data_IF_240505211906
#
_entry.id   IF_240505211906
#
_cell.length_a   1.000
_cell.length_b   1.000
_cell.length_c   1.000
_cell.angle_alpha   90.00
_cell.angle_beta   90.00
_cell.angle_gamma   90.00
#
_symmetry.space_group_name_H-M   'P 1'
#
loop_
_entity.id
_entity.type
_entity.pdbx_description
1 polymer ?
#
# COMPACT_ATOMS: atom_id res chain seq x y z
N UNK A 1 -26.13 -26.04 7.08
CA UNK A 1 -27.02 -26.03 7.21
C UNK A 1 -27.65 -25.32 8.61
N UNK A 2 -28.22 -24.01 9.05
CA UNK A 2 -28.52 -23.73 10.19
C UNK A 2 -29.76 -24.44 11.24
N UNK A 3 -29.40 -24.92 11.81
CA UNK A 3 -30.21 -26.33 13.13
C UNK A 3 -30.50 -25.51 14.55
N UNK A 4 -30.04 -24.49 15.04
CA UNK A 4 -30.61 -23.66 16.14
C UNK A 4 -31.63 -24.26 16.18
N UNK A 5 -32.37 -24.68 17.30
CA UNK A 5 -33.75 -24.24 17.46
C UNK A 5 -34.33 -23.50 18.83
N UNK A 6 -33.13 -23.45 19.51
CA UNK A 6 -33.17 -24.06 21.27
C UNK A 6 -31.96 -22.91 21.72
N UNK A 7 -32.51 -21.51 22.03
CA UNK A 7 -31.37 -20.82 21.98
C UNK A 7 -31.52 -20.12 23.30
N UNK A 8 -30.75 -19.87 24.27
CA UNK A 8 -30.67 -19.37 25.43
C UNK A 8 -29.50 -18.27 25.74
N UNK A 9 -30.08 -17.37 26.34
CA UNK A 9 -28.81 -15.97 26.86
C UNK A 9 -28.70 -16.20 28.36
N UNK A 10 -27.17 -16.49 28.54
CA UNK A 10 -27.03 -16.02 30.21
C UNK A 10 -26.06 -15.24 30.25
N UNK A 11 -25.91 -14.86 31.38
CA UNK A 11 -24.76 -13.37 31.67
C UNK A 11 -23.72 -14.71 31.86
N UNK A 12 -22.26 -14.28 31.15
CA UNK A 12 -21.17 -15.27 32.01
C UNK A 12 -20.65 -13.77 32.94
N UNK A 13 -20.75 -14.70 34.12
CA UNK A 13 -20.02 -14.09 35.64
C UNK A 13 -18.47 -13.94 35.46
N UNK A 14 -17.76 -14.82 35.32
CA UNK A 14 -16.20 -14.16 35.49
C UNK A 14 -15.25 -14.75 34.08
N UNK A 15 -15.55 -14.51 33.05
CA UNK A 15 -15.14 -14.59 31.44
C UNK A 15 -15.24 -12.95 30.93
N UNK A 16 -13.46 -13.06 31.29
CA UNK A 16 -13.82 -11.57 30.08
C UNK A 16 -12.88 -12.37 28.85
N UNK A 17 -13.79 -12.15 28.04
CA UNK A 17 -13.09 -12.65 26.24
C UNK A 17 -13.63 -11.66 25.28
N UNK A 18 -12.77 -11.30 23.97
CA UNK A 18 -12.77 -10.65 23.05
C UNK A 18 -12.47 -11.08 21.75
N UNK A 19 -12.47 -10.78 20.14
CA UNK A 19 -12.46 -11.59 18.97
C UNK A 19 -11.28 -10.83 18.52
N UNK A 20 -10.51 -10.29 19.42
CA UNK A 20 -9.63 -9.40 18.58
C UNK A 20 -8.32 -9.54 19.27
N UNK A 21 -7.84 -11.27 19.48
CA UNK A 21 -6.48 -11.72 20.23
C UNK A 21 -5.35 -11.45 19.67
N UNK A 22 -5.18 -10.82 18.54
CA UNK A 22 -3.93 -10.72 18.10
C UNK A 22 -3.61 -9.40 17.97
N UNK A 23 -4.59 -8.24 18.20
CA UNK A 23 -3.53 -6.99 19.10
C UNK A 23 -2.81 -6.92 20.14
N UNK A 24 -2.71 -8.01 21.39
CA UNK A 24 -1.57 -8.10 22.00
C UNK A 24 -0.17 -8.14 21.06
N UNK A 25 -0.14 -9.64 20.16
CA UNK A 25 0.98 -8.69 19.71
C UNK A 25 1.70 -8.07 18.69
N UNK A 26 0.43 -7.12 18.27
CA UNK A 26 0.91 -6.62 17.17
C UNK A 26 1.14 -4.97 18.20
N UNK A 27 0.64 -4.90 19.65
CA UNK A 27 0.84 -3.92 20.54
C UNK A 27 2.48 -4.01 21.14
N UNK A 28 2.78 -5.67 20.99
CA UNK A 28 4.09 -6.01 21.35
C UNK A 28 5.17 -5.09 20.29
N UNK A 29 4.94 -5.73 19.17
CA UNK A 29 5.59 -5.16 18.45
C UNK A 29 6.19 -3.82 17.89
N UNK A 30 4.76 -3.15 18.17
CA UNK A 30 5.16 -1.55 17.97
C UNK A 30 5.93 -1.17 19.50
N UNK A 31 5.99 -1.74 20.32
CA UNK A 31 6.68 -1.48 21.69
C UNK A 31 8.08 -1.77 21.54
N UNK A 32 8.26 -3.17 20.65
CA UNK A 32 9.49 -3.39 20.55
C UNK A 32 10.19 -3.00 19.45
N UNK A 33 9.42 -2.08 18.47
CA UNK A 33 9.93 -1.50 17.40
C UNK A 33 10.59 0.12 17.78
N UNK A 34 9.86 0.11 19.29
CA UNK A 34 10.69 1.48 19.40
C UNK A 34 9.80 2.69 18.83
N UNK A 35 8.58 2.68 18.47
CA UNK A 35 7.25 3.33 17.74
C UNK A 35 6.83 3.99 18.88
N UNK A 36 6.36 3.88 19.72
CA UNK A 36 5.94 4.76 21.30
C UNK A 36 6.92 5.83 21.37
N UNK A 37 7.77 5.48 22.07
CA UNK A 37 8.85 6.41 22.54
C UNK A 37 9.39 7.09 21.05
N UNK A 38 9.21 6.65 20.04
CA UNK A 38 9.55 7.81 19.13
C UNK A 38 8.76 8.67 18.75
N UNK A 39 7.69 8.58 18.59
CA UNK A 39 6.06 9.40 18.16
C UNK A 39 6.20 10.18 19.58
N UNK A 40 6.26 9.79 20.69
CA UNK A 40 6.26 10.58 22.09
C UNK A 40 7.42 11.41 21.87
N UNK A 41 8.87 11.14 21.46
CA UNK A 41 9.73 12.69 21.12
C UNK A 41 9.74 13.61 19.91
N UNK A 42 9.01 12.86 18.94
CA UNK A 42 9.21 13.96 17.89
C UNK A 42 7.79 14.30 17.58
N UNK A 43 6.79 14.38 18.17
CA UNK A 43 5.95 14.77 17.87
C UNK A 43 5.26 15.89 19.04
N UNK A 44 5.15 17.26 18.63
CA UNK A 44 4.75 17.98 19.81
C UNK A 44 3.52 18.83 19.97
N UNK A 45 2.38 17.95 19.82
CA UNK A 45 1.06 18.33 19.45
C UNK A 45 0.31 18.80 20.97
N UNK A 46 0.36 17.78 21.40
CA UNK A 46 -0.07 18.32 23.08
C UNK A 46 0.06 19.48 24.04
N UNK A 47 -0.51 20.05 24.52
CA UNK A 47 -0.01 21.16 25.14
C UNK A 47 -0.32 20.72 26.76
N UNK A 48 -0.98 19.27 26.90
CA UNK A 48 -0.89 19.16 28.15
C UNK A 48 -0.79 16.91 27.91
N UNK A 49 0.03 16.40 28.40
CA UNK A 49 0.06 14.95 28.13
C UNK A 49 -0.58 13.58 28.71
N UNK A 50 -1.54 14.54 29.65
CA UNK A 50 -2.40 14.02 30.63
C UNK A 50 -3.99 14.14 30.34
N UNK A 51 -4.61 13.15 30.11
CA UNK A 51 -4.09 11.53 30.32
C UNK A 51 -3.35 10.77 29.20
N UNK A 52 -3.52 11.63 27.80
CA UNK A 52 -2.85 11.06 26.54
C UNK A 52 -1.39 11.12 26.02
N UNK A 53 -0.96 10.91 25.63
CA UNK A 53 0.21 11.04 24.73
C UNK A 53 0.37 11.16 23.27
N UNK A 54 0.79 11.62 22.43
CA UNK A 54 0.49 11.53 21.08
C UNK A 54 0.78 10.28 20.52
N UNK A 55 1.79 9.11 20.78
CA UNK A 55 1.77 7.69 20.67
C UNK A 55 -0.09 7.53 20.88
N UNK A 56 -0.80 7.59 21.74
CA UNK A 56 -2.00 6.94 22.43
C UNK A 56 -2.84 7.31 20.84
N UNK A 57 -2.69 8.39 21.16
CA UNK A 57 -3.83 8.98 19.67
C UNK A 57 -3.26 8.16 18.39
N UNK A 58 -2.36 8.13 18.09
CA UNK A 58 -1.63 7.46 16.65
C UNK A 58 -1.78 6.44 16.61
N UNK A 59 -1.76 5.43 17.80
CA UNK A 59 -2.14 4.05 17.74
C UNK A 59 -3.78 3.80 18.15
N UNK A 60 -4.28 4.63 18.54
CA UNK A 60 -5.77 4.51 19.16
C UNK A 60 -6.88 4.68 17.38
N UNK A 61 -6.12 5.36 16.70
CA UNK A 61 -6.87 5.11 15.55
C UNK A 61 -6.14 4.33 14.33
N UNK A 62 -5.10 3.71 14.85
CA UNK A 62 -4.31 2.54 13.60
C UNK A 62 -4.96 1.19 14.72
N UNK A 63 -4.98 1.15 15.81
CA UNK A 63 -5.25 -0.23 16.40
C UNK A 63 -7.10 -0.14 16.36
N UNK A 64 -7.76 0.67 16.17
CA UNK A 64 -9.31 0.74 15.72
C UNK A 64 -9.40 0.03 14.10
N UNK A 65 -8.34 0.52 13.62
CA UNK A 65 -8.62 -0.07 12.27
C UNK A 65 -7.95 -1.79 12.02
N UNK A 66 -6.93 -1.46 12.84
CA UNK A 66 -6.13 -3.31 13.05
C UNK A 66 -7.01 -4.20 13.63
N UNK A 67 -8.24 -3.71 14.32
CA UNK A 67 -9.19 -4.72 14.81
C UNK A 67 -10.53 -4.55 14.22
N UNK A 68 -10.81 -3.99 12.92
CA UNK A 68 -11.97 -3.96 12.33
C UNK A 68 -12.89 -2.94 12.02
N UNK A 69 -12.69 -2.24 12.55
CA UNK A 69 -13.08 -0.79 12.72
C UNK A 69 -12.96 -0.23 10.91
N UNK A 70 -13.80 1.00 10.56
CA UNK A 70 -14.01 1.57 9.44
C UNK A 70 -13.93 3.31 9.54
N UNK A 71 -14.00 3.20 10.78
CA UNK A 71 -14.49 4.65 11.03
C UNK A 71 -13.86 5.36 12.41
N UNK A 72 -13.74 6.84 12.26
CA UNK A 72 -13.51 7.25 13.75
C UNK A 72 -14.44 6.70 14.84
N UNK A 73 -15.65 6.92 14.75
CA UNK A 73 -17.13 6.43 15.29
C UNK A 73 -16.69 5.36 16.18
N UNK A 74 -15.87 4.23 15.68
CA UNK A 74 -15.64 2.66 16.05
C UNK A 74 -15.20 2.91 17.17
N UNK A 75 -14.20 3.74 17.12
CA UNK A 75 -13.33 3.71 18.52
C UNK A 75 -14.09 3.91 19.74
N UNK A 76 -15.68 4.30 19.56
CA UNK A 76 -16.38 3.92 21.31
C UNK A 76 -16.84 2.32 21.26
N UNK A 77 -16.67 1.46 20.18
CA UNK A 77 -16.67 0.43 20.53
C UNK A 77 -15.89 -0.50 21.35
N UNK A 78 -14.33 0.31 21.05
CA UNK A 78 -12.96 -0.24 21.47
C UNK A 78 -13.04 0.37 22.81
N UNK A 79 -13.44 1.69 23.51
CA UNK A 79 -13.68 2.36 24.35
C UNK A 79 -14.46 1.73 25.44
N UNK A 80 -15.50 1.06 25.08
CA UNK A 80 -16.17 0.59 25.95
C UNK A 80 -16.17 -0.92 25.78
N UNK A 81 -15.16 -1.39 25.09
CA UNK A 81 -14.55 -2.99 25.59
C UNK A 81 -13.50 -3.22 26.71
N UNK A 82 -14.24 -3.24 27.93
CA UNK A 82 -13.19 -3.22 29.27
C UNK A 82 -12.46 -4.33 29.29
N UNK A 83 -12.34 -5.39 28.34
CA UNK A 83 -11.61 -6.53 27.92
C UNK A 83 -10.52 -5.90 27.34
N UNK A 84 -10.86 -5.42 25.81
CA UNK A 84 -10.16 -4.98 25.00
C UNK A 84 -8.89 -3.85 25.82
N UNK A 85 -9.14 -2.92 26.45
CA UNK A 85 -8.61 -2.09 27.23
C UNK A 85 -7.57 -2.98 27.99
N UNK A 86 -8.37 -3.57 28.86
CA UNK A 86 -7.33 -4.53 29.72
C UNK A 86 -6.14 -5.37 29.47
N UNK A 87 -6.37 -5.83 28.43
CA UNK A 87 -5.82 -6.78 26.95
C UNK A 87 -4.53 -5.58 26.79
N UNK A 88 -4.80 -4.16 26.19
CA UNK A 88 -3.31 -3.57 26.14
C UNK A 88 -3.33 -2.90 27.57
N UNK A 89 -3.46 -3.12 28.47
CA UNK A 89 -3.00 -2.62 29.80
C UNK A 89 -3.22 -1.07 29.72
N UNK A 90 -4.46 -0.62 29.37
CA UNK A 90 -5.39 1.01 29.27
C UNK A 90 -6.37 0.88 30.10
N UNK A 91 -6.55 1.86 31.12
CA UNK A 91 -7.55 2.28 32.41
C UNK A 91 -8.67 3.06 30.57
N UNK A 92 -7.90 3.83 29.93
CA UNK A 92 -9.14 4.67 28.84
C UNK A 92 -8.84 4.66 27.35
N UNK A 93 -9.23 5.17 26.35
CA UNK A 93 -8.84 5.55 24.74
C UNK A 93 -9.18 6.95 24.94
N UNK A 94 -8.99 7.75 24.03
CA UNK A 94 -9.42 8.46 23.32
C UNK A 94 -10.47 8.51 22.73
N UNK A 95 -11.91 9.25 23.10
CA UNK A 95 -13.39 9.17 22.13
C UNK A 95 -12.78 9.68 20.57
N UNK A 96 -14.28 9.10 19.97
CA UNK A 96 -14.24 9.58 18.48
C UNK A 96 -13.90 11.17 18.13
N UNK A 97 -14.90 12.24 18.87
CA UNK A 97 -14.10 13.33 18.85
C UNK A 97 -12.80 13.59 19.12
N UNK A 98 -12.70 13.15 20.12
CA UNK A 98 -10.87 13.98 20.70
C UNK A 98 -9.96 13.22 19.89
N UNK A 99 -10.14 12.03 19.15
CA UNK A 99 -9.21 11.64 17.94
C UNK A 99 -9.23 12.09 16.78
N UNK A 100 -10.45 12.80 16.25
CA UNK A 100 -10.53 14.00 15.17
C UNK A 100 -10.44 15.29 15.36
N UNK A 101 -10.19 15.88 16.58
CA UNK A 101 -9.70 17.04 17.37
C UNK A 101 -8.13 16.93 17.23
N UNK A 102 -7.39 15.53 17.59
CA UNK A 102 -5.83 15.26 17.32
C UNK A 102 -5.84 15.15 16.08
N UNK A 103 -6.21 14.98 15.07
CA UNK A 103 -5.82 15.11 13.87
C UNK A 103 -5.46 16.45 13.08
N UNK A 104 -6.93 17.66 13.95
CA UNK A 104 -6.56 18.88 13.24
C UNK A 104 -5.54 19.71 14.21
N UNK A 105 -4.73 18.99 15.11
CA UNK A 105 -3.87 19.43 15.83
C UNK A 105 -2.37 19.66 14.24
N UNK A 106 -2.33 18.79 13.93
CA UNK A 106 -1.36 18.77 12.56
C UNK A 106 -1.12 20.29 11.89
N UNK A 107 -0.02 20.65 11.83
CA UNK A 107 0.63 21.51 10.67
C UNK A 107 0.98 20.80 9.46
N UNK A 108 1.57 21.36 8.43
CA UNK A 108 2.03 20.64 7.25
C UNK A 108 3.43 20.33 7.66
N UNK A 109 4.12 20.62 8.70
CA UNK A 109 5.19 20.57 9.29
C UNK A 109 5.36 19.94 10.42
N UNK A 110 4.51 18.52 11.05
CA UNK A 110 4.02 17.81 11.81
C UNK A 110 4.09 16.80 11.30
N UNK A 111 3.51 16.47 9.85
CA UNK A 111 3.68 15.67 8.65
C UNK A 111 5.27 14.39 8.62
N UNK A 112 5.81 15.88 8.29
CA UNK A 112 7.46 14.68 7.84
C UNK A 112 7.67 14.17 9.32
N UNK A 113 7.88 14.97 10.36
CA UNK A 113 8.02 14.18 11.84
C UNK A 113 7.25 12.58 11.85
N UNK A 114 5.75 12.48 11.74
CA UNK A 114 4.95 11.75 11.77
C UNK A 114 5.54 10.36 10.97
N UNK A 115 5.63 10.64 9.50
CA UNK A 115 6.44 9.19 8.75
C UNK A 115 7.58 8.89 8.53
N UNK A 116 8.32 10.14 9.35
CA UNK A 116 10.01 9.70 10.04
C UNK A 116 9.79 8.49 11.17
N UNK A 117 8.81 9.37 12.03
CA UNK A 117 8.74 8.11 13.07
C UNK A 117 8.29 6.48 12.58
N UNK A 118 7.62 6.44 11.86
CA UNK A 118 7.12 5.68 11.22
C UNK A 118 8.26 4.85 10.02
N UNK A 119 8.99 5.36 9.26
CA UNK A 119 9.93 5.00 8.83
C UNK A 119 11.15 4.15 9.67
N UNK A 120 11.56 5.35 11.26
CA UNK A 120 12.44 4.29 11.79
C UNK A 120 12.13 3.27 12.45
N UNK A 121 10.94 3.17 12.93
CA UNK A 121 10.64 1.80 13.51
C UNK A 121 10.23 0.80 12.04
N UNK A 122 10.32 1.28 10.42
CA UNK A 122 10.61 0.55 9.07
C UNK A 122 12.06 -0.10 9.49
N UNK A 123 12.59 0.83 9.81
CA UNK A 123 14.28 0.47 9.67
C UNK A 123 14.60 -0.92 10.60
N UNK A 124 14.04 -0.94 11.94
CA UNK A 124 14.05 -1.94 13.16
C UNK A 124 13.56 -2.70 12.17
N UNK A 125 12.46 -3.22 11.77
CA UNK A 125 12.39 -4.78 11.34
C UNK A 125 13.14 -4.73 9.92
N UNK A 126 13.85 -4.04 9.03
CA UNK A 126 14.21 -4.81 7.84
C UNK A 126 15.93 -4.93 8.63
N UNK A 127 16.16 -4.03 9.44
CA UNK A 127 17.88 -4.73 10.34
C UNK A 127 17.59 -6.50 10.90
N UNK A 128 16.41 -6.92 11.27
CA UNK A 128 16.48 -8.03 11.90
C UNK A 128 16.41 -9.15 10.24
N UNK A 129 16.05 -9.13 9.75
CA UNK A 129 15.89 -9.68 8.07
C UNK A 129 17.49 -10.20 8.35
N UNK A 130 17.33 -11.26 7.17
CA UNK A 130 18.61 -11.69 6.43
C UNK A 130 19.19 -11.14 5.49
N UNK A 131 20.67 -11.38 5.85
CA UNK A 131 21.30 -10.69 4.61
C UNK A 131 21.11 -11.03 3.52
N UNK A 132 20.50 -9.60 2.69
CA UNK A 132 20.58 -9.94 0.87
C UNK A 132 18.45 -9.64 1.28
N UNK A 133 18.80 -9.72 2.10
CA UNK A 133 16.92 -9.15 2.17
C UNK A 133 16.43 -8.23 1.17
N UNK A 134 16.83 -7.21 0.53
CA UNK A 134 16.84 -6.66 -0.45
C UNK A 134 18.04 -6.04 -1.63
N UNK A 135 18.45 -7.43 -2.10
CA UNK A 135 19.10 -7.21 -3.32
C UNK A 135 18.91 -6.25 -3.96
N UNK A 136 17.88 -6.11 -4.74
CA UNK A 136 17.73 -4.40 -5.58
C UNK A 136 16.27 -4.40 -4.94
N UNK A 137 15.71 -3.30 -4.32
CA UNK A 137 14.91 -2.57 -4.09
C UNK A 137 13.98 -1.93 -5.24
N UNK A 138 12.16 -1.65 -5.35
CA UNK A 138 11.61 -1.38 -6.33
C UNK A 138 10.85 -0.44 -5.57
N UNK A 139 11.07 1.13 -5.62
CA UNK A 139 10.68 2.23 -5.25
C UNK A 139 9.35 2.76 -6.07
N UNK A 140 7.79 2.48 -5.67
CA UNK A 140 7.35 2.64 -6.89
C UNK A 140 6.51 4.22 -6.24
N UNK A 141 6.06 4.70 -7.21
CA UNK A 141 5.56 6.32 -7.31
C UNK A 141 3.80 6.59 -7.84
N UNK A 142 2.62 6.58 -7.09
CA UNK A 142 1.50 6.44 -8.02
C UNK A 142 0.85 7.58 -7.28
N UNK A 143 0.05 8.51 -8.31
CA UNK A 143 -1.21 8.98 -7.92
C UNK A 143 -2.63 8.53 -7.66
N UNK A 144 -3.76 8.65 -7.18
CA UNK A 144 -4.74 8.53 -7.06
C UNK A 144 -5.97 9.60 -6.35
N UNK A 145 -7.32 9.53 -7.05
CA UNK A 145 -8.29 10.37 -6.81
C UNK A 145 -8.94 9.61 -5.28
N UNK A 146 -8.78 10.93 -4.51
CA UNK A 146 -9.95 10.13 -3.40
C UNK A 146 -10.58 11.10 -3.33
N UNK A 147 -11.79 10.64 -3.98
CA UNK A 147 -13.25 11.40 -3.96
C UNK A 147 -13.74 11.71 -2.64
N UNK A 148 -14.73 12.70 -2.38
CA UNK A 148 -15.80 13.01 -1.13
C UNK A 148 -17.10 13.72 -1.55
N UNK A 149 -18.03 13.46 -0.99
CA UNK A 149 -19.11 14.33 -1.15
C UNK A 149 -19.21 15.45 -0.19
N UNK A 150 -18.28 15.82 0.65
CA UNK A 150 -18.69 16.94 1.74
C UNK A 150 -18.31 18.10 0.82
N UNK A 151 -19.16 19.22 0.84
CA UNK A 151 -19.26 20.44 0.55
C UNK A 151 -18.02 21.43 1.39
N UNK A 152 -18.01 21.30 2.78
CA UNK A 152 -16.79 22.06 3.30
C UNK A 152 -15.49 21.51 3.80
N UNK A 153 -15.25 20.43 2.67
CA UNK A 153 -13.75 20.03 3.06
C UNK A 153 -12.86 21.10 2.05
N UNK A 154 -11.77 21.82 3.07
CA UNK A 154 -10.71 22.22 2.68
C UNK A 154 -9.43 21.72 1.90
N UNK A 155 -9.48 22.74 0.65
CA UNK A 155 -8.18 21.46 0.00
C UNK A 155 -8.86 20.50 -1.28
N UNK A 156 -9.90 20.53 -0.94
CA UNK A 156 -11.21 19.26 -1.97
C UNK A 156 -10.84 20.59 -3.26
N UNK A 157 -11.11 19.77 -4.26
CA UNK A 157 -10.66 20.44 -5.78
C UNK A 157 -11.13 19.41 -6.83
N UNK A 158 -11.55 19.63 -8.53
CA UNK A 158 -11.89 18.80 -9.35
C UNK A 158 -10.79 18.05 -9.75
N UNK A 159 -10.91 16.84 -10.08
CA UNK A 159 -9.98 15.91 -10.22
C UNK A 159 -10.21 16.16 -12.13
N UNK A 160 -8.93 15.72 -12.58
CA UNK A 160 -9.21 15.50 -14.29
C UNK A 160 -10.27 14.66 -14.92
N UNK A 161 -10.34 14.03 -13.87
CA UNK A 161 -12.00 12.55 -13.99
C UNK A 161 -13.02 13.69 -14.16
N UNK A 162 -13.07 14.60 -13.67
CA UNK A 162 -14.35 15.16 -13.21
C UNK A 162 -15.00 14.72 -11.89
N UNK A 163 -14.02 14.19 -10.63
CA UNK A 163 -14.26 13.56 -9.42
C UNK A 163 -13.87 14.70 -8.41
N UNK A 164 -14.50 15.55 -7.55
CA UNK A 164 -14.30 16.03 -6.41
C UNK A 164 -13.73 15.45 -5.18
N UNK A 165 -12.45 15.75 -4.58
CA UNK A 165 -11.83 15.41 -3.45
C UNK A 165 -10.75 15.92 -3.45
N UNK A 166 -9.65 14.88 -3.39
CA UNK A 166 -7.92 15.18 -3.11
C UNK A 166 -7.68 14.20 -4.09
N UNK A 167 -5.95 14.44 -3.95
CA UNK A 167 -5.18 13.79 -5.21
C UNK A 167 -4.01 13.29 -4.24
N UNK A 168 -3.96 12.12 -3.54
CA UNK A 168 -2.68 11.64 -2.67
C UNK A 168 -1.61 10.86 -3.71
N UNK A 169 -0.12 11.52 -3.33
CA UNK A 169 0.58 10.46 -4.03
C UNK A 169 0.97 9.24 -2.86
N UNK A 170 1.35 8.65 -3.36
CA UNK A 170 1.91 7.25 -2.74
C UNK A 170 2.97 6.85 -2.85
N UNK A 171 4.15 7.26 -2.44
CA UNK A 171 5.67 6.14 -2.70
C UNK A 171 5.70 4.57 -1.76
N UNK A 172 6.19 3.78 -2.19
CA UNK A 172 5.97 2.34 -1.70
C UNK A 172 7.48 1.50 -1.92
N UNK A 173 7.43 1.01 -1.31
CA UNK A 173 8.51 -0.35 -1.60
C UNK A 173 7.64 -1.74 -1.97
N UNK A 174 8.07 -1.87 -3.23
CA UNK A 174 7.01 -2.72 -4.05
C UNK A 174 7.20 -4.16 -3.52
N UNK A 175 8.81 -4.62 -3.55
CA UNK A 175 9.75 -5.36 -2.84
C UNK A 175 8.24 -6.49 -1.25
N UNK A 176 8.10 -5.22 -0.56
CA UNK A 176 7.41 -5.57 1.02
C UNK A 176 5.92 -4.76 0.80
N UNK A 177 5.60 -4.23 -0.14
CA UNK A 177 4.34 -3.68 -0.18
C UNK A 177 4.10 -2.66 0.95
N UNK A 178 4.73 -2.16 1.30
CA UNK A 178 4.90 -0.89 2.79
C UNK A 178 5.06 0.06 1.88
N UNK A 179 3.83 1.10 2.19
CA UNK A 179 3.68 2.50 2.09
C UNK A 179 4.86 3.30 3.00
N UNK A 180 6.11 4.20 2.10
CA UNK A 180 7.32 4.28 2.85
C UNK A 180 6.73 5.92 2.97
N UNK A 181 5.93 6.84 2.03
CA UNK A 181 5.11 8.15 2.03
C UNK A 181 3.85 8.39 1.32
N UNK A 182 3.12 8.67 1.96
CA UNK A 182 1.82 9.48 1.44
C UNK A 182 1.60 10.55 1.59
N UNK A 183 1.37 11.27 0.71
CA UNK A 183 1.06 12.96 0.71
C UNK A 183 -0.38 13.17 0.03
N UNK A 184 -1.21 13.80 1.20
CA UNK A 184 -2.31 14.65 0.62
C UNK A 184 -2.41 15.52 -0.22
N UNK A 185 -3.06 15.85 -1.32
CA UNK A 185 -2.65 16.87 -2.20
C UNK A 185 -4.22 17.33 -2.47
N UNK A 186 -4.38 18.79 -2.93
CA UNK A 186 -6.06 18.87 -3.83
C UNK A 186 -6.13 17.99 -5.06
N UNK A 187 -7.44 17.91 -5.03
CA UNK A 187 -7.87 17.17 -6.25
C UNK A 187 -7.57 17.45 -7.90
N UNK A 188 -7.22 18.53 -8.00
CA UNK A 188 -6.48 19.16 -9.07
C UNK A 188 -5.02 19.18 -9.23
N UNK A 189 -4.32 18.62 -8.11
CA UNK A 189 -2.75 18.51 -8.23
C UNK A 189 -2.25 17.28 -9.48
N UNK A 190 -1.39 18.10 -10.09
CA UNK A 190 -0.85 17.36 -10.89
C UNK A 190 0.18 15.94 -10.19
N UNK A 191 -0.63 14.75 -10.87
CA UNK A 191 0.19 13.49 -10.42
C UNK A 191 1.73 13.64 -10.11
N UNK A 192 2.34 13.71 -10.77
CA UNK A 192 3.82 14.47 -10.86
C UNK A 192 4.37 15.40 -9.29
N UNK A 193 3.14 16.31 -9.19
CA UNK A 193 3.53 17.47 -8.54
C UNK A 193 4.02 17.24 -7.54
N UNK A 194 5.78 17.39 -6.80
CA UNK A 194 6.31 17.38 -5.47
C UNK A 194 7.10 16.50 -4.96
N UNK A 195 6.26 15.65 -6.82
CA UNK A 195 6.83 13.65 -5.86
C UNK A 195 8.54 13.12 -5.87
N UNK A 196 9.02 14.39 -6.68
CA UNK A 196 10.60 13.73 -6.69
C UNK A 196 11.47 13.79 -5.01
N UNK A 197 10.65 14.87 -4.41
CA UNK A 197 11.27 15.34 -3.17
C UNK A 197 10.67 14.05 -2.06
N UNK A 198 9.62 13.74 -2.26
CA UNK A 198 9.41 12.09 -1.59
C UNK A 198 9.90 11.32 -2.48
N UNK A 199 10.38 11.09 -3.58
CA UNK A 199 10.81 9.64 -4.15
C UNK A 199 12.29 9.91 -3.77
N UNK A 200 12.99 10.81 -3.54
CA UNK A 200 14.07 11.10 -2.76
C UNK A 200 14.44 10.86 -1.52
N UNK A 201 13.48 10.86 -0.59
CA UNK A 201 13.20 10.53 1.22
C UNK A 201 13.11 9.41 0.78
N UNK A 202 12.36 8.68 0.27
CA UNK A 202 11.69 6.90 0.40
C UNK A 202 13.45 6.26 -0.32
N UNK A 203 14.14 7.05 -1.54
CA UNK A 203 15.99 6.30 -1.74
C UNK A 203 16.03 6.54 -0.65
N UNK A 204 16.47 7.73 0.00
CA UNK A 204 17.54 8.23 1.55
C UNK A 204 17.21 6.93 2.46
N UNK A 205 16.40 6.16 2.46
CA UNK A 205 15.31 5.28 3.94
C UNK A 205 15.92 3.78 3.33
N UNK A 206 15.81 3.53 1.85
CA UNK A 206 16.21 2.39 1.10
C UNK A 206 17.77 1.93 1.10
N UNK A 207 18.33 3.05 0.42
CA UNK A 207 19.35 2.86 0.34
C UNK A 207 20.15 2.21 0.85
N UNK A 208 20.67 2.55 2.63
CA UNK A 208 21.36 1.90 3.48
C UNK A 208 21.19 0.66 3.39
N UNK A 209 20.03 -0.10 3.02
CA UNK A 209 19.52 -1.59 3.35
C UNK A 209 19.51 -2.32 2.20
N UNK A 210 19.90 -2.06 0.77
CA UNK A 210 19.31 -2.39 -0.06
C UNK A 210 20.79 -2.43 -1.11
N UNK A 211 21.44 -3.25 -1.94
CA UNK A 211 22.25 -3.74 -2.80
C UNK A 211 21.63 -2.71 -3.76
N UNK A 212 20.75 -2.57 -4.29
CA UNK A 212 20.43 -1.33 -5.89
C UNK A 212 19.01 -0.90 -5.75
N UNK A 213 18.79 0.12 -5.93
CA UNK A 213 17.59 0.76 -6.08
C UNK A 213 16.39 1.06 -7.32
N UNK A 214 15.67 0.70 -7.68
CA UNK A 214 15.26 1.07 -8.70
C UNK A 214 13.96 1.74 -8.70
N UNK A 215 13.90 2.70 -9.34
CA UNK A 215 12.71 4.35 -9.43
C UNK A 215 11.99 3.58 -10.41
N UNK A 216 10.04 3.52 -10.19
CA UNK A 216 9.45 3.03 -11.02
C UNK A 216 8.20 4.09 -10.86
N UNK A 217 7.79 4.52 -11.94
CA UNK A 217 6.75 5.66 -12.34
C UNK A 217 5.60 5.25 -13.70
N UNK A 218 4.66 5.55 -13.67
CA UNK A 218 4.04 5.92 -15.43
C UNK A 218 4.18 6.80 -15.77
N UNK A 219 3.80 6.91 -16.64
CA UNK A 219 3.98 8.28 -17.73
C UNK A 219 3.58 9.70 -17.26
N UNK A 220 2.97 9.70 -16.13
CA UNK A 220 2.49 11.04 -15.10
C UNK A 220 3.87 11.13 -14.32
N UNK A 221 4.98 10.28 -14.14
CA UNK A 221 6.33 10.51 -13.33
C UNK A 221 7.13 10.44 -14.32
N UNK A 222 7.44 10.44 -15.89
CA UNK A 222 8.07 10.65 -16.49
C UNK A 222 9.59 11.27 -15.81
N UNK A 223 9.53 12.34 -14.87
CA UNK A 223 10.62 13.24 -14.58
C UNK A 223 12.04 13.22 -15.42
N UNK A 224 11.45 13.49 -16.63
CA UNK A 224 13.25 13.66 -17.49
C UNK A 224 14.53 14.60 -16.69
N UNK A 225 13.83 15.58 -16.24
CA UNK A 225 14.63 16.61 -15.12
C UNK A 225 15.44 15.95 -14.32
N UNK A 226 15.13 14.76 -13.96
CA UNK A 226 15.89 14.25 -12.85
C UNK A 226 16.65 13.03 -13.11
N UNK A 227 16.66 12.62 -14.28
CA UNK A 227 17.00 11.61 -14.84
C UNK A 227 18.93 11.13 -14.63
N UNK A 228 19.70 12.11 -15.00
CA UNK A 228 21.20 12.24 -15.09
C UNK A 228 21.64 12.27 -13.81
N UNK A 229 20.66 13.19 -12.92
CA UNK A 229 21.19 13.15 -11.59
C UNK A 229 21.00 11.72 -10.43
N UNK A 230 19.90 11.24 -11.07
CA UNK A 230 19.50 10.18 -10.24
C UNK A 230 20.47 8.70 -10.74
N UNK A 231 20.81 8.90 -12.40
CA UNK A 231 22.07 8.18 -12.94
C UNK A 231 23.27 8.26 -12.19
N UNK A 232 23.86 9.60 -12.16
CA UNK A 232 24.79 9.68 -11.70
C UNK A 232 25.13 9.39 -10.24
N UNK A 233 23.68 9.50 -9.06
CA UNK A 233 23.79 8.33 -8.02
C UNK A 233 23.86 6.85 -7.85
N UNK A 234 23.83 6.74 -9.13
CA UNK A 234 23.79 5.38 -9.15
C UNK A 234 22.92 4.26 -8.71
N UNK A 235 21.53 5.07 -8.74
CA UNK A 235 19.60 4.33 -9.26
C UNK A 235 19.54 4.69 -10.11
N UNK A 236 19.00 3.33 -10.24
CA UNK A 236 17.90 2.92 -11.47
C UNK A 236 16.88 3.07 -11.61
N UNK A 237 16.13 3.46 -13.02
CA UNK A 237 14.76 3.78 -12.96
C UNK A 237 14.03 2.68 -14.06
N UNK A 238 13.12 2.98 -14.36
CA UNK A 238 12.15 2.73 -15.21
C UNK A 238 10.86 3.51 -15.27
N UNK A 239 10.61 4.57 -15.96
CA UNK A 239 9.49 5.24 -16.08
C UNK A 239 9.02 5.40 -17.39
N UNK A 240 7.28 5.50 -17.24
CA UNK A 240 6.71 6.00 -18.23
C UNK A 240 6.76 7.09 -19.15
N UNK A 241 7.13 6.56 -20.57
CA UNK A 241 6.51 7.99 -21.27
C UNK A 241 5.82 8.87 -21.92
N UNK A 242 5.58 9.62 -21.83
CA UNK A 242 3.86 9.70 -23.09
C UNK A 242 3.83 9.26 -24.43
N UNK A 243 3.45 8.85 -25.41
CA UNK A 243 3.06 9.06 -26.86
C UNK A 243 3.07 9.94 -27.50
N UNK A 244 4.14 10.98 -27.26
CA UNK A 244 4.06 12.12 -27.85
C UNK A 244 4.32 12.12 -29.04
N UNK A 245 4.16 13.08 -30.26
CA UNK A 245 4.22 12.62 -31.75
C UNK A 245 5.56 12.41 -32.06
N UNK A 246 6.15 12.78 -31.34
CA UNK A 246 7.76 12.68 -31.67
C UNK A 246 8.63 11.34 -31.70
N UNK A 247 8.28 10.79 -30.30
CA UNK A 247 8.16 9.29 -30.72
C UNK A 247 7.44 8.48 -31.46
N UNK A 248 6.55 8.91 -31.19
CA UNK A 248 5.48 7.57 -32.36
C UNK A 248 5.94 7.64 -33.37
N UNK A 249 6.49 8.97 -34.18
CA UNK A 249 7.13 8.96 -35.62
C UNK A 249 8.63 7.81 -35.59
N UNK A 250 9.25 8.21 -34.42
CA UNK A 250 10.74 7.58 -33.92
C UNK A 250 9.83 6.00 -34.37
N UNK A 251 8.89 5.53 -33.82
CA UNK A 251 8.65 3.97 -33.28
C UNK A 251 7.93 3.68 -34.80
N UNK A 252 7.09 4.66 -35.33
CA UNK A 252 6.60 4.07 -36.50
C UNK A 252 7.47 3.81 -37.75
N UNK A 253 8.69 4.82 -37.59
CA UNK A 253 9.88 4.91 -38.72
C UNK A 253 10.53 3.85 -38.55
N UNK A 254 10.53 2.64 -37.17
CA UNK A 254 11.35 1.67 -36.98
C UNK A 254 11.07 0.14 -37.63
N UNK A 255 12.29 -0.49 -38.84
CA UNK A 255 12.23 -1.24 -39.71
C UNK A 255 11.59 -2.36 -38.57
N UNK A 256 10.62 -3.63 -39.99
CA UNK A 256 10.22 -4.64 -39.47
C UNK A 256 11.30 -5.68 -38.34
N UNK A 257 12.28 -5.67 -38.63
CA UNK A 257 13.48 -6.12 -38.14
C UNK A 257 14.01 -5.88 -36.59
N UNK A 258 13.55 -4.30 -36.30
CA UNK A 258 13.62 -4.15 -34.78
C UNK A 258 12.62 -4.74 -33.94
N UNK A 259 11.44 -5.10 -34.48
CA UNK A 259 10.51 -5.84 -33.76
C UNK A 259 10.58 -7.11 -32.87
N UNK A 260 10.62 -7.22 -31.96
CA UNK A 260 10.53 -8.27 -31.38
C UNK A 260 9.46 -9.19 -30.89
N UNK A 261 8.69 -10.03 -30.90
CA UNK A 261 7.42 -10.19 -30.84
C UNK A 261 7.43 -10.98 -29.34
N UNK A 262 6.60 -10.44 -28.36
CA UNK A 262 6.25 -10.55 -26.70
C UNK A 262 4.95 -11.34 -26.29
N UNK A 263 5.36 -12.13 -25.89
CA UNK A 263 4.38 -13.10 -24.95
C UNK A 263 4.37 -12.49 -23.88
N UNK A 264 3.78 -12.45 -22.77
CA UNK A 264 3.67 -12.56 -21.75
C UNK A 264 3.75 -14.10 -20.61
N UNK A 265 4.67 -14.47 -19.98
CA UNK A 265 4.86 -15.07 -18.90
C UNK A 265 3.37 -15.16 -18.48
N UNK A 266 2.62 -16.30 -17.98
CA UNK A 266 1.61 -16.41 -17.23
C UNK A 266 1.64 -15.95 -15.72
N UNK A 267 0.29 -15.13 -15.25
CA UNK A 267 0.88 -14.51 -13.81
C UNK A 267 1.10 -15.66 -12.75
N UNK A 268 0.62 -16.87 -13.33
CA UNK A 268 0.87 -18.25 -12.36
C UNK A 268 0.17 -19.60 -13.04
N UNK A 269 0.90 -20.43 -12.90
CA UNK A 269 0.76 -21.73 -13.21
C UNK A 269 -0.67 -22.74 -12.50
N UNK A 270 -1.24 -23.36 -13.25
CA UNK A 270 -2.45 -24.09 -13.69
C UNK A 270 -1.93 -25.32 -12.60
N UNK A 271 -1.73 -25.56 -12.01
CA UNK A 271 -2.14 -26.69 -11.12
C UNK A 271 -2.71 -28.01 -11.27
N UNK A 272 -4.16 -27.42 -11.34
CA UNK A 272 -4.99 -28.02 -11.67
C UNK A 272 -6.14 -28.19 -12.79
N UNK A 273 -6.70 -29.16 -13.18
CA UNK A 273 -7.85 -29.15 -14.15
C UNK A 273 -8.40 -27.62 -14.15
N UNK A 274 -8.05 -26.78 -15.58
CA UNK A 274 -9.00 -25.24 -15.57
C UNK A 274 -10.32 -25.38 -14.83
N UNK A 275 -11.09 -24.72 -14.52
CA UNK A 275 -12.05 -24.39 -13.27
C UNK A 275 -12.97 -24.10 -15.32
N UNK A 276 -13.92 -24.72 -15.43
CA UNK A 276 -14.88 -24.20 -16.29
C UNK A 276 -15.12 -22.20 -16.42
N UNK A 277 -14.75 -21.93 -17.16
CA UNK A 277 -14.79 -20.51 -17.20
C UNK A 277 -16.37 -20.35 -17.12
N UNK A 278 -16.41 -19.07 -15.91
CA UNK A 278 -17.33 -19.04 -16.13
C UNK A 278 -18.33 -18.10 -17.23
N UNK A 279 -19.66 -18.26 -17.04
CA UNK A 279 -19.84 -17.35 -18.48
C UNK A 279 -20.13 -15.92 -17.78
N UNK A 280 -19.50 -14.84 -19.63
CA UNK A 280 -18.91 -13.68 -19.52
C UNK A 280 -19.90 -12.82 -20.28
N UNK A 281 -21.12 -12.98 -19.35
CA UNK A 281 -22.22 -12.00 -19.59
C UNK A 281 -21.96 -10.62 -20.32
N UNK A 282 -20.78 -9.65 -19.99
CA UNK A 282 -20.52 -8.79 -20.81
C UNK A 282 -19.54 -8.65 -22.33
N UNK A 283 -19.10 -10.08 -22.60
CA UNK A 283 -19.16 -10.57 -24.15
C UNK A 283 -20.25 -10.83 -24.64
N UNK A 284 -21.09 -11.31 -24.00
CA UNK A 284 -22.60 -11.92 -24.74
C UNK A 284 -23.38 -10.43 -24.64
N UNK A 285 -23.45 -9.72 -24.15
CA UNK A 285 -23.74 -7.88 -24.50
C UNK A 285 -23.23 -7.12 -25.65
N UNK A 286 -21.70 -7.31 -25.73
CA UNK A 286 -20.70 -6.51 -26.64
C UNK A 286 -21.22 -7.14 -27.62
N UNK A 287 -21.39 -8.89 -27.74
CA UNK A 287 -21.64 -9.31 -29.49
C UNK A 287 -23.55 -9.15 -29.68
N UNK A 288 -24.26 -9.22 -28.59
CA UNK A 288 -25.76 -9.02 -28.88
C UNK A 288 -26.18 -7.51 -29.81
N UNK A 289 -25.52 -6.49 -28.53
CA UNK A 289 -26.18 -5.34 -29.14
C UNK A 289 -24.71 -4.71 -29.87
N UNK A 290 -23.78 -5.17 -30.63
CA UNK A 290 -23.06 -4.64 -31.33
C UNK A 290 -22.29 -3.85 -31.27
N UNK A 291 -22.03 -3.52 -30.07
CA UNK A 291 -20.64 -2.49 -29.61
C UNK A 291 -19.84 -2.71 -29.39
N UNK A 292 -18.90 -1.47 -30.15
CA UNK A 292 -17.18 -1.23 -29.94
C UNK A 292 -16.50 -2.15 -29.09
N UNK A 293 -15.70 -2.76 -29.29
CA UNK A 293 -14.73 -3.85 -28.55
C UNK A 293 -13.18 -3.88 -29.06
N UNK A 294 -12.76 -4.26 -28.36
CA UNK A 294 -11.19 -4.11 -28.78
C UNK A 294 -10.43 -5.25 -28.14
N UNK A 295 -9.85 -5.67 -29.30
CA UNK A 295 -9.04 -6.94 -28.98
C UNK A 295 -7.32 -6.89 -29.68
N UNK A 296 -6.92 -7.49 -28.47
CA UNK A 296 -5.31 -7.16 -28.43
C UNK A 296 -4.78 -8.87 -29.28
N UNK A 297 -4.57 -8.47 -30.39
CA UNK A 297 -4.13 -9.64 -31.20
C UNK A 297 -2.38 -9.82 -30.99
N UNK A 298 -1.71 -9.05 -30.96
CA UNK A 298 -0.54 -9.27 -30.41
C UNK A 298 1.12 -8.12 -30.14
N UNK A 299 1.64 -8.39 -29.47
CA UNK A 299 2.46 -7.70 -28.93
C UNK A 299 3.95 -7.41 -29.14
N UNK A 300 4.91 -6.44 -29.92
CA UNK A 300 6.08 -6.69 -29.63
C UNK A 300 6.65 -5.36 -29.11
N UNK A 301 8.26 -5.67 -29.11
CA UNK A 301 9.19 -5.04 -28.20
C UNK A 301 9.93 -4.44 -29.23
N UNK A 302 10.10 -2.89 -28.89
CA UNK A 302 11.82 -2.46 -30.09
C UNK A 302 12.64 -1.38 -28.79
N UNK A 303 13.98 -1.52 -29.35
CA UNK A 303 14.74 -0.20 -28.53
C UNK A 303 14.85 0.69 -29.36
N UNK A 304 15.04 1.86 -28.70
CA UNK A 304 15.55 3.49 -29.22
C UNK A 304 17.05 3.82 -28.41
N UNK A 305 17.52 4.65 -28.65
CA UNK A 305 18.51 5.42 -27.64
C UNK A 305 17.50 6.84 -28.03
N UNK A 306 17.18 7.25 -26.96
CA UNK A 306 16.66 8.76 -26.81
C UNK A 306 17.00 9.35 -25.61
N UNK A 307 17.49 10.68 -25.92
CA UNK A 307 17.70 11.78 -25.46
C UNK A 307 16.60 12.93 -24.87
N UNK A 308 15.87 12.51 -23.98
CA UNK A 308 14.58 13.89 -22.92
C UNK A 308 15.29 14.85 -23.07
N UNK A 309 14.53 16.40 -24.02
CA UNK A 309 15.01 17.20 -23.84
C UNK A 309 16.39 17.97 -22.80
N UNK A 310 15.56 17.30 -21.49
CA UNK A 310 16.17 18.30 -19.88
C UNK A 310 17.02 17.34 -19.67
N UNK A 311 17.72 16.12 -20.05
CA UNK A 311 18.87 15.63 -20.12
C UNK A 311 20.16 15.54 -21.30
N UNK A 312 21.34 16.14 -20.34
CA UNK A 312 22.73 15.91 -21.06
C UNK A 312 23.22 14.29 -21.60
N UNK A 313 22.51 12.87 -21.29
CA UNK A 313 22.76 11.91 -21.71
C UNK A 313 21.53 11.98 -22.63
N UNK A 314 21.95 10.40 -22.92
CA UNK A 314 21.47 9.63 -23.89
C UNK A 314 20.64 8.26 -22.71
N UNK A 315 19.55 8.12 -23.23
CA UNK A 315 18.63 6.89 -22.07
C UNK A 315 18.27 5.87 -23.37
N UNK A 316 18.22 4.45 -22.71
CA UNK A 316 17.38 3.66 -23.54
C UNK A 316 16.04 3.63 -23.46
N UNK A 317 15.40 4.14 -24.60
CA UNK A 317 14.63 4.11 -24.83
C UNK A 317 13.60 2.49 -25.12
N UNK A 318 12.71 2.42 -24.32
CA UNK A 318 11.86 0.81 -24.39
C UNK A 318 10.30 1.01 -25.10
N UNK A 319 9.97 0.14 -26.10
CA UNK A 319 8.97 0.90 -26.76
C UNK A 319 7.83 -0.54 -26.92
N UNK A 320 6.60 -0.51 -26.24
CA UNK A 320 5.79 -1.95 -26.88
C UNK A 320 4.88 -1.16 -27.41
N UNK A 321 4.80 -2.05 -28.57
CA UNK A 321 3.57 -1.86 -29.53
C UNK A 321 2.85 -3.26 -29.32
N UNK A 322 0.91 -2.40 -29.50
CA UNK A 322 0.22 -3.33 -29.18
C UNK A 322 -1.10 -3.20 -30.26
N UNK A 323 -0.88 -4.46 -31.16
CA UNK A 323 -1.80 -4.65 -32.02
C UNK A 323 -3.44 -5.05 -31.48
N UNK A 324 -4.20 -4.09 -31.96
CA UNK A 324 -6.07 -4.39 -31.57
C UNK A 324 -6.66 -3.87 -32.60
N UNK A 325 -6.93 -5.02 -32.70
CA UNK A 325 -8.27 -5.14 -33.62
C UNK A 325 -9.41 -4.23 -32.96
N UNK A 326 -9.76 -3.51 -33.55
CA UNK A 326 -11.18 -2.67 -33.48
C UNK A 326 -11.86 -3.51 -34.10
N UNK A 327 -13.09 -4.29 -33.49
CA UNK A 327 -14.51 -5.07 -33.80
C UNK A 327 -15.73 -4.15 -32.94
N UNK A 328 -17.05 -4.40 -33.87
CA UNK A 328 -17.74 -4.07 -33.74
C UNK A 328 -19.04 -5.59 -33.50
N UNK A 329 -19.60 -5.96 -32.22
CA UNK A 329 -19.61 -7.27 -31.78
C UNK A 329 -18.60 -8.26 -32.22
N UNK A 330 -18.76 -9.12 -33.10
CA UNK A 330 -18.10 -10.02 -33.56
C UNK A 330 -17.10 -10.08 -34.84
N UNK A 331 -17.67 -8.52 -35.76
CA UNK A 331 -16.75 -7.91 -36.66
C UNK A 331 -16.06 -7.47 -36.66
N UNK A 332 -14.41 -7.85 -37.26
CA UNK A 332 -13.56 -6.85 -37.09
C UNK A 332 -13.55 -5.65 -38.39
N UNK A 333 -13.57 -4.19 -37.57
CA UNK A 333 -13.43 -3.72 -38.78
C UNK A 333 -12.04 -2.67 -39.10
N UNK A 334 -10.80 -2.31 -38.33
CA UNK A 334 -10.18 -2.16 -38.57
C UNK A 334 -8.98 -2.48 -37.40
N UNK A 335 -7.58 -2.56 -37.63
CA UNK A 335 -6.61 -2.91 -36.91
C UNK A 335 -5.82 -1.50 -36.48
N UNK A 336 -5.43 -0.96 -35.09
CA UNK A 336 -4.80 -0.21 -34.25
C UNK A 336 -3.98 -0.62 -33.63
N UNK A 337 -2.73 0.43 -34.03
CA UNK A 337 -1.53 -0.09 -33.33
C UNK A 337 -0.98 1.33 -32.06
N UNK A 338 -0.95 0.78 -30.98
CA UNK A 338 -0.85 1.76 -30.02
C UNK A 338 0.78 1.45 -29.40
N UNK A 339 1.37 2.62 -29.24
CA UNK A 339 2.54 2.57 -28.76
C UNK A 339 2.79 3.11 -27.30
N UNK A 340 3.36 2.32 -26.30
CA UNK A 340 3.69 2.44 -25.10
C UNK A 340 4.84 2.66 -25.09
N UNK A 341 5.60 3.86 -23.84
CA UNK A 341 6.90 4.45 -24.39
C UNK A 341 7.74 3.99 -22.74
N UNK A 342 8.88 3.53 -22.46
CA UNK A 342 9.91 3.47 -21.09
C UNK A 342 10.78 4.05 -21.35
N UNK A 343 11.70 4.65 -20.45
CA UNK A 343 13.03 5.46 -20.13
C UNK A 343 13.60 4.49 -19.16
N UNK A 344 14.83 3.94 -19.29
CA UNK A 344 15.64 3.29 -18.48
C UNK A 344 17.35 3.57 -18.50
N UNK A 345 18.00 3.49 -17.85
CA UNK A 345 19.00 3.23 -17.55
C UNK A 345 20.17 1.89 -17.33
N UNK A 346 18.79 0.98 -16.89
CA UNK A 346 19.22 -0.65 -17.02
C UNK A 346 19.56 -0.90 -17.91
N UNK A 347 20.38 -1.95 -18.23
CA UNK A 347 20.94 -2.92 -18.95
C UNK A 347 20.21 -4.29 -19.54
N UNK A 348 19.44 -5.26 -18.34
CA UNK A 348 18.87 -6.16 -18.56
C UNK A 348 17.88 -6.46 -19.88
N UNK A 349 17.74 -7.45 -20.15
CA UNK A 349 16.99 -7.62 -22.02
C UNK A 349 15.75 -7.31 -21.73
N UNK A 350 14.93 -6.71 -22.80
CA UNK A 350 13.82 -5.74 -22.99
C UNK A 350 13.28 -6.20 -22.62
N UNK A 351 12.65 -7.66 -22.08
CA UNK A 351 11.56 -8.46 -21.96
C UNK A 351 11.68 -8.60 -20.36
N UNK A 352 12.58 -8.75 -19.75
CA UNK A 352 13.19 -8.52 -18.35
C UNK A 352 12.48 -6.78 -17.66
N UNK A 353 13.41 -5.78 -18.50
CA UNK A 353 12.66 -4.60 -18.33
C UNK A 353 11.50 -4.32 -18.14
N UNK A 354 10.37 -5.22 -19.49
CA UNK A 354 8.71 -4.88 -19.49
C UNK A 354 8.24 -5.55 -18.40
N UNK A 355 9.10 -6.63 -18.14
CA UNK A 355 8.46 -7.52 -16.62
C UNK A 355 8.48 -6.73 -15.37
N UNK A 356 9.48 -5.95 -15.48
CA UNK A 356 9.51 -5.08 -14.22
C UNK A 356 8.62 -4.06 -14.32
N UNK A 357 8.52 -3.14 -15.01
CA UNK A 357 7.40 -2.07 -15.85
C UNK A 357 6.08 -2.58 -15.19
N UNK A 358 5.99 -3.69 -15.86
CA UNK A 358 4.68 -4.15 -15.54
C UNK A 358 4.30 -4.66 -13.95
N UNK A 359 5.12 -4.74 -13.42
CA UNK A 359 5.66 -5.15 -11.86
C UNK A 359 5.11 -4.01 -10.96
N UNK A 360 5.36 -3.02 -11.12
CA UNK A 360 4.45 -1.53 -10.92
C UNK A 360 3.00 -1.34 -10.58
N UNK A 361 2.04 -2.47 -11.49
CA UNK A 361 0.71 -2.78 -11.01
C UNK A 361 0.67 -3.36 -9.60
N UNK A 362 1.36 -3.70 -8.95
CA UNK A 362 1.17 -4.34 -7.57
C UNK A 362 1.20 -3.29 -6.98
N UNK A 363 1.47 -2.12 -7.04
CA UNK A 363 1.01 -0.91 -6.53
C UNK A 363 -0.27 -0.02 -6.80
N UNK A 364 -1.16 -0.44 -7.83
CA UNK A 364 -2.41 -0.58 -7.67
C UNK A 364 -3.60 -0.98 -6.55
N UNK A 365 -2.74 -2.65 -6.37
CA UNK A 365 -3.30 -3.41 -5.10
C UNK A 365 -3.11 -2.77 -3.77
N UNK A 366 -1.99 -2.15 -3.82
CA UNK A 366 -1.38 -1.17 -2.41
C UNK A 366 -2.58 0.01 -2.09
N UNK A 367 -2.52 0.78 -3.33
CA UNK A 367 -3.88 2.01 -3.02
C UNK A 367 -4.97 1.54 -2.88
N UNK A 368 -5.61 0.04 -3.49
CA UNK A 368 -6.68 -0.22 -3.52
C UNK A 368 -6.87 -0.83 -2.02
N UNK A 369 -5.94 -1.26 -1.26
CA UNK A 369 -6.08 -1.81 -0.07
C UNK A 369 -6.18 -0.39 1.48
N UNK A 370 -4.84 0.42 0.25
CA UNK A 370 -5.18 1.95 1.05
C UNK A 370 -6.81 2.28 1.34
N UNK A 371 -7.74 2.00 0.08
CA UNK A 371 -9.04 2.64 0.02
C UNK A 371 -9.88 2.09 0.67
N UNK A 372 -10.12 0.48 0.51
CA UNK A 372 -10.77 -0.24 1.07
C UNK A 372 -10.73 -1.20 2.03
N UNK A 373 -9.49 -1.34 1.71
CA UNK A 373 -8.72 -2.40 3.20
C UNK A 373 -8.67 -1.61 4.58
N UNK A 374 -7.99 -0.89 4.54
CA UNK A 374 -7.61 0.11 6.03
C UNK A 374 -8.33 1.41 5.62
N UNK A 375 -9.42 2.21 4.86
CA UNK A 375 -10.09 2.89 4.70
C UNK A 375 -9.08 4.43 4.73
N UNK A 376 -8.01 4.31 4.28
CA UNK A 376 -6.97 5.31 4.73
C UNK A 376 -7.14 6.37 3.91
N UNK A 377 -8.39 6.72 2.92
CA UNK A 377 -8.81 7.58 1.63
C UNK A 377 -10.31 8.40 2.17
N UNK A 378 -11.30 7.87 3.98
CA UNK A 378 -12.39 8.25 4.11
C UNK A 378 -12.37 9.67 4.21
N UNK A 379 -11.41 10.10 4.48
CA UNK A 379 -11.11 11.91 4.80
C UNK A 379 -12.05 12.31 5.78
N UNK A 380 -12.08 12.01 7.49
CA UNK A 380 -13.17 11.99 8.27
C UNK A 380 -13.39 13.42 8.95
N UNK A 381 -12.56 13.97 8.50
CA UNK A 381 -11.92 15.82 8.67
C UNK A 381 -12.22 16.60 7.92
N UNK A 382 -12.37 17.84 8.02
CA UNK A 382 -12.76 18.78 7.38
C UNK A 382 -11.68 19.43 6.12
N UNK A 383 -10.69 19.65 6.82
CA UNK A 383 -9.27 20.37 6.43
C UNK A 383 -8.42 18.98 5.82
N UNK A 384 -7.25 19.52 4.72
CA UNK A 384 -6.48 18.76 4.15
C UNK A 384 -5.33 18.49 4.73
N UNK A 385 -4.86 19.06 5.84
CA UNK A 385 -3.84 18.44 6.37
C UNK A 385 -4.16 17.70 7.82
N UNK A 386 -5.91 17.67 8.44
CA UNK A 386 -5.71 16.95 9.47
C UNK A 386 -6.34 15.11 8.58
N UNK A 387 -6.81 15.68 7.37
CA UNK A 387 -7.04 14.60 6.72
C UNK A 387 -5.71 13.67 6.17
N UNK A 388 -4.70 14.40 5.99
CA UNK A 388 -3.32 14.20 5.39
C UNK A 388 -2.48 12.92 6.73
N UNK A 389 -2.61 13.76 7.81
CA UNK A 389 -2.66 13.14 9.33
C UNK A 389 -3.39 12.02 9.45
N UNK A 390 -4.42 12.04 8.89
CA UNK A 390 -5.58 10.45 9.22
C UNK A 390 -4.96 9.33 8.75
N UNK A 391 -4.74 10.19 6.96
CA UNK A 391 -4.42 9.17 5.95
C UNK A 391 -2.88 7.98 6.05
N UNK A 392 -2.10 9.12 6.82
CA UNK A 392 -0.78 8.57 7.45
C UNK A 392 -1.09 7.62 8.38
N UNK A 393 -1.73 7.76 9.53
CA UNK A 393 -2.39 7.01 10.49
C UNK A 393 -2.80 5.55 10.17
N UNK A 394 -3.79 5.89 9.42
CA UNK A 394 -4.34 4.82 8.80
C UNK A 394 -3.10 3.56 7.74
N UNK A 395 -2.56 4.36 6.83
CA UNK A 395 -1.69 3.42 6.26
C UNK A 395 -0.73 2.74 7.23
N UNK A 396 -0.21 3.69 8.31
CA UNK A 396 -0.01 2.79 9.49
C UNK A 396 -0.07 1.52 9.62
N UNK A 397 -1.30 1.42 9.90
CA UNK A 397 -2.38 -0.16 10.01
C UNK A 397 -1.36 -1.25 8.96
N UNK A 398 -1.73 -0.63 7.48
CA UNK A 398 -0.96 -1.57 6.11
C UNK A 398 0.30 -1.74 6.53
N UNK A 399 1.15 -0.75 6.91
CA UNK A 399 2.77 -1.00 7.13
C UNK A 399 3.09 -2.12 8.53
N UNK A 400 2.13 -2.16 9.62
CA UNK A 400 1.84 -2.72 10.75
C UNK A 400 1.57 -4.20 10.26
N UNK A 401 0.84 -4.87 9.26
CA UNK A 401 0.75 -5.53 8.90
C UNK A 401 1.53 -6.41 7.72
N UNK A 402 2.16 -5.66 7.08
CA UNK A 402 3.80 -5.89 6.00
C UNK A 402 5.16 -6.18 7.31
N UNK A 403 4.77 -5.47 8.37
CA UNK A 403 5.62 -5.64 9.22
C UNK A 403 5.70 -7.40 10.15
N UNK A 404 4.43 -7.32 10.30
CA UNK A 404 4.18 -8.60 11.04
C UNK A 404 4.70 -9.55 10.02
N UNK A 405 4.09 -9.50 8.74
CA UNK A 405 4.44 -10.55 7.83
C UNK A 405 5.85 -10.76 7.34
N UNK A 406 6.79 -9.84 7.66
CA UNK A 406 7.91 -9.90 7.85
C UNK A 406 8.73 -10.51 8.61
N UNK A 407 7.99 -10.48 10.18
CA UNK A 407 8.77 -11.02 10.94
C UNK A 407 8.04 -12.50 11.97
N UNK A 408 6.98 -12.90 10.95
CA UNK A 408 7.07 -14.48 10.73
C UNK A 408 8.60 -14.95 10.54
N UNK A 409 9.09 -16.31 11.28
CA UNK A 409 10.01 -17.01 11.40
C UNK A 409 9.77 -18.13 9.80
N UNK A 410 8.92 -18.61 9.65
CA UNK A 410 8.50 -19.48 8.37
C UNK A 410 8.49 -17.88 7.05
N UNK A 411 9.53 -17.50 5.93
CA UNK A 411 9.93 -16.98 4.95
C UNK A 411 8.55 -16.81 4.19
N UNK A 412 7.89 -18.03 3.69
CA UNK A 412 7.21 -18.18 3.04
C UNK A 412 5.65 -17.89 2.90
N UNK A 413 5.62 -18.42 4.51
CA UNK A 413 4.27 -17.77 5.02
C UNK A 413 4.59 -16.02 5.61
N UNK A 414 5.61 -16.01 5.65
CA UNK A 414 5.66 -14.41 6.03
C UNK A 414 5.21 -13.83 5.30
N UNK A 415 5.58 -13.86 3.64
CA UNK A 415 5.36 -13.23 2.08
C UNK A 415 4.26 -13.89 1.95
N UNK A 416 3.65 -14.95 2.19
CA UNK A 416 2.23 -15.31 2.12
C UNK A 416 1.31 -13.74 2.83
N UNK A 417 1.51 -13.44 4.21
CA UNK A 417 0.64 -12.41 4.86
C UNK A 417 1.12 -11.12 4.15
N UNK A 418 2.38 -10.88 3.86
CA UNK A 418 2.45 -9.75 3.02
C UNK A 418 1.72 -8.88 1.84
N UNK A 419 1.61 -10.23 1.41
CA UNK A 419 1.10 -10.46 -0.30
C UNK A 419 -0.52 -10.41 0.08
N UNK A 420 -1.06 -10.61 1.04
CA UNK A 420 -2.12 -11.14 1.94
C UNK A 420 -3.11 -9.32 1.49
N UNK A 421 -4.27 -9.29 1.26
CA UNK A 421 -5.66 -8.58 1.34
C UNK A 421 -5.76 -8.21 3.19
N UNK A 422 -5.84 -6.92 3.29
CA UNK A 422 -5.92 -6.37 4.80
C UNK A 422 -6.97 -7.77 4.94
N UNK A 423 -8.07 -7.53 4.57
CA UNK A 423 -9.36 -8.15 5.56
C UNK A 423 -9.55 -9.41 5.94
N UNK A 424 -8.33 -10.19 4.68
CA UNK A 424 -7.94 -11.91 4.80
C UNK A 424 -7.39 -11.61 5.88
N UNK A 425 -6.17 -11.04 6.11
CA UNK A 425 -5.30 -10.56 7.10
C UNK A 425 -5.37 -10.73 8.54
N UNK A 426 -7.25 -9.95 8.55
CA UNK A 426 -7.87 -9.50 9.98
C UNK A 426 -8.56 -10.86 10.35
N UNK A 427 -8.92 -11.62 9.66
CA UNK A 427 -9.75 -12.81 9.72
C UNK A 427 -8.34 -13.84 10.25
N UNK A 428 -7.16 -14.07 9.57
CA UNK A 428 -6.24 -14.73 9.72
C UNK A 428 -5.19 -14.64 10.85
N UNK A 429 -5.15 -13.51 11.98
CA UNK A 429 -4.05 -13.10 12.57
C UNK A 429 -4.91 -12.50 13.79
N UNK A 430 -5.90 -11.31 13.26
CA UNK A 430 -5.98 -10.17 14.44
C UNK A 430 -6.89 -10.88 15.31
N UNK A 431 -8.35 -10.99 14.04
CA UNK A 431 -9.82 -10.92 14.76
C UNK A 431 -9.51 -12.69 15.35
N UNK A 432 -9.10 -13.05 16.49
CA UNK A 432 -8.74 -14.64 17.33
C UNK A 432 -9.45 -14.27 18.74
N UNK A 433 -10.65 -15.11 18.55
CA UNK A 433 -11.36 -15.22 19.69
C UNK A 433 -10.39 -15.76 21.15
N UNK A 434 -9.75 -14.78 22.34
CA UNK A 434 -9.81 -15.21 23.08
C UNK A 434 -10.08 -14.90 24.42
N UNK A 435 -9.54 -15.13 26.05
CA UNK A 435 -9.81 -14.98 27.48
C UNK A 435 -8.88 -14.36 27.68
N UNK A 436 -8.72 -13.05 27.90
CA UNK A 436 -8.20 -12.28 28.61
C UNK A 436 -8.06 -12.17 30.50
N UNK A 437 -7.08 -12.65 30.98
CA UNK A 437 -6.34 -12.97 32.36
C UNK A 437 -6.02 -12.31 32.41
N UNK A 438 -6.11 -11.13 33.61
CA UNK A 438 -4.88 -10.40 34.26
C UNK A 438 -4.66 -10.92 35.45
N UNK A 439 -3.11 -10.93 35.74
CA UNK A 439 -2.65 -11.43 37.42
C UNK A 439 -1.76 -10.12 37.55
N UNK A 440 -1.18 -10.12 38.31
CA UNK A 440 -0.47 -9.26 39.08
C UNK A 440 1.01 -8.93 37.81
N UNK A 441 1.54 -9.67 37.07
CA UNK A 441 2.56 -9.57 36.80
C UNK A 441 2.34 -9.67 35.05
N UNK A 442 0.88 -10.22 34.84
CA UNK A 442 1.20 -10.48 33.24
C UNK A 442 -0.38 -10.70 32.68
N UNK A 443 -0.39 -9.66 31.34
CA UNK A 443 -1.91 -10.06 30.68
C UNK A 443 -1.83 -11.33 29.74
N UNK A 444 -3.01 -12.01 30.14
CA UNK A 444 -2.30 -14.10 29.38
C UNK A 444 -3.99 -13.90 28.52
N UNK A 445 -3.76 -13.88 26.88
CA UNK A 445 -4.40 -14.10 26.04
C UNK A 445 -4.59 -15.86 25.96
N UNK A 446 -5.88 -16.16 26.30
CA UNK A 446 -6.07 -17.59 26.11
C UNK A 446 -6.86 -17.74 25.18
N UNK A 447 -6.62 -18.21 23.51
CA UNK A 447 -6.77 -18.25 22.06
C UNK A 447 -7.95 -19.11 22.26
N UNK A 448 -9.39 -19.19 21.63
CA UNK A 448 -9.89 -20.02 22.01
C UNK A 448 -10.93 -20.14 20.58
N UNK A 449 -10.06 -19.79 19.17
CA UNK A 449 -10.48 -20.47 17.98
C UNK A 449 -9.73 -20.98 17.76
N UNK A 450 -9.64 -21.84 16.76
CA UNK A 450 -8.47 -22.34 15.89
C UNK A 450 -8.92 -21.99 14.12
N UNK A 451 -7.63 -21.71 13.79
CA UNK A 451 -6.90 -21.58 11.85
C UNK A 451 -5.63 -21.80 12.16
N UNK A 452 -5.60 -22.33 10.36
CA UNK A 452 -4.32 -22.85 10.30
C UNK A 452 -2.98 -21.48 10.21
N UNK A 453 -3.10 -20.33 10.71
CA UNK A 453 -2.73 -19.62 11.41
C UNK A 453 -1.66 -19.40 12.82
N UNK A 454 -2.33 -20.10 13.50
CA UNK A 454 -2.45 -20.19 15.16
C UNK A 454 -0.66 -20.31 14.94
N UNK A 455 -0.03 -21.71 14.33
CA UNK A 455 1.47 -22.41 14.52
C UNK A 455 2.30 -20.65 14.10
N UNK A 456 2.15 -20.10 13.03
CA UNK A 456 2.71 -18.79 12.83
C UNK A 456 2.84 -17.94 13.71
N UNK A 457 1.44 -17.91 14.30
CA UNK A 457 1.30 -17.01 15.05
C UNK A 457 1.96 -16.67 16.43
N UNK A 458 1.93 -18.34 16.95
CA UNK A 458 2.83 -18.37 18.09
C UNK A 458 4.56 -18.53 17.76
N UNK A 459 4.78 -18.74 16.67
CA UNK A 459 6.63 -18.78 16.39
C UNK A 459 6.70 -17.11 16.06
N UNK A 460 5.91 -16.36 15.76
CA UNK A 460 5.80 -15.17 15.63
C UNK A 460 5.93 -14.59 16.68
N UNK A 461 5.27 -14.53 17.93
CA UNK A 461 5.17 -13.77 19.03
C UNK A 461 6.39 -14.14 20.16
N UNK A 462 6.68 -15.22 20.03
CA UNK A 462 8.12 -16.32 20.30
C UNK A 462 9.22 -14.78 19.90
N UNK A 463 9.50 -14.91 18.68
CA UNK A 463 10.36 -13.96 17.73
C UNK A 463 9.90 -12.64 18.50
N UNK A 464 8.79 -12.51 18.18
CA UNK A 464 8.44 -10.54 19.33
C UNK A 464 8.99 -10.68 20.82
N UNK A 465 9.25 -11.69 21.52
CA UNK A 465 9.33 -11.53 22.88
C UNK A 465 10.73 -11.16 22.87
N UNK A 466 11.93 -11.33 21.81
CA UNK A 466 13.17 -11.77 21.88
C UNK A 466 13.79 -10.70 20.95
N UNK A 467 13.06 -9.75 20.62
CA UNK A 467 13.30 -8.97 19.29
C UNK A 467 13.65 -7.58 20.16
N UNK A 468 15.12 -7.47 20.46
CA UNK A 468 15.94 -6.30 20.71
C UNK A 468 16.21 -5.13 19.88
N UNK A 469 15.76 -3.99 20.10
CA UNK A 469 15.79 -2.88 18.74
C UNK A 469 16.84 -2.22 19.76
N UNK A 470 18.29 -2.06 19.95
CA UNK A 470 19.60 -1.83 20.26
C UNK A 470 19.20 -0.22 19.79
#
# INVERSE_FOLDING_TARGET
>A
MLQASNIHYEMAERTAAMNCGGIGAMHLMVQRLGLVEDLDRNLHLLKVHLPYHESDHVLNLTYNLLVGGRRLEDIELRRQDEVFLKGLGAERIPDPTTAGDFTRRFSVADILPLQECINRARVAVWKVQPEGFLKEAFVDVDGTIAGTYGECKEGMDLSHKGIWGYGPLIVSLANTKEVLYLVNRPGNAASQSGSVEWIDRAVGWVMPVAGAVTIRGDTDFSHTAQLDRWDAAGHKFILGMDAHPKLVKLAAALENKAWKPFEREPKYEILTEPRQKAFRYKEQRVVEREFENQKLVGEALAEIEYQPCKCAKKYRGVIRRKNISVQQGEKARFDKIRYFFSITNRTDKVEKIVGLANGRCNQENVIEQLKNGVNAMRMPVNDLVSNWAYMVMAALTWNLKAWYGLLVPNRERGLELVKMEFRRFLNAIMLLPCQVVRTVRRVIYRILGYNGWLVDFFATWERLQRLYTG
#
